data_IF_623803850396
#
_entry.id   IF_623803850396
#
_cell.length_a   1.000
_cell.length_b   1.000
_cell.length_c   1.000
_cell.angle_alpha   90.00
_cell.angle_beta   90.00
_cell.angle_gamma   90.00
#
_symmetry.space_group_name_H-M   'P 1'
#
loop_
_entity.id
_entity.type
_entity.pdbx_description
1 polymer ?
#
# COMPACT_ATOMS: atom_id res chain seq x y z
N UNK A 1 0.85 -11.27 -8.67
CA UNK A 1 0.57 -11.14 -7.61
C UNK A 1 -1.02 -10.42 -8.20
N UNK A 2 -1.88 -10.52 -7.23
CA UNK A 2 -3.37 -10.29 -7.60
C UNK A 2 -3.83 -8.94 -6.71
N UNK A 3 -4.60 -7.64 -6.87
CA UNK A 3 -5.45 -6.72 -6.13
C UNK A 3 -7.16 -7.39 -6.82
N UNK A 4 -7.47 -6.59 -5.43
CA UNK A 4 -8.45 -6.26 -5.44
C UNK A 4 -9.30 -4.83 -4.94
N UNK A 5 -9.94 -4.01 -5.16
CA UNK A 5 -10.69 -2.59 -4.59
C UNK A 5 -11.37 -2.68 -4.46
N UNK A 6 -11.90 -2.04 -3.01
CA UNK A 6 -13.22 -1.94 -2.08
C UNK A 6 -12.83 -0.32 -2.30
N UNK A 7 -13.91 0.46 -2.40
CA UNK A 7 -14.39 1.94 -2.04
C UNK A 7 -14.82 1.96 -0.67
N UNK A 8 -14.30 2.26 0.22
CA UNK A 8 -14.91 2.78 1.75
C UNK A 8 -14.95 4.05 2.21
N UNK A 9 -16.28 4.44 2.72
CA UNK A 9 -16.03 5.91 3.29
C UNK A 9 -15.27 7.13 2.98
N UNK A 10 -14.33 6.48 3.64
CA UNK A 10 -13.31 7.23 3.79
C UNK A 10 -11.75 7.25 3.22
N UNK A 11 -11.15 5.81 2.56
CA UNK A 11 -10.48 5.23 2.22
C UNK A 11 -10.74 4.20 0.66
N UNK A 12 -10.23 3.91 -0.07
CA UNK A 12 -10.02 2.78 -1.06
C UNK A 12 -9.11 1.64 -0.62
N UNK A 13 -9.68 0.88 -0.40
CA UNK A 13 -9.10 -0.37 -0.06
C UNK A 13 -8.55 -1.38 -1.00
N UNK A 14 -7.57 -1.44 -0.88
CA UNK A 14 -6.62 -2.42 -2.08
C UNK A 14 -6.14 -3.22 -0.98
N UNK A 15 -6.49 -4.02 -1.58
CA UNK A 15 -5.81 -6.03 -1.28
C UNK A 15 -4.95 -6.35 -2.28
N UNK A 16 -3.56 -6.94 -1.85
CA UNK A 16 -2.92 -7.52 -2.64
C UNK A 16 -2.63 -9.03 -2.35
N UNK A 17 -2.50 -9.29 -2.98
CA UNK A 17 -2.12 -11.00 -3.11
C UNK A 17 -0.59 -11.80 -3.76
N UNK A 18 -0.12 -12.33 -2.78
CA UNK A 18 1.00 -12.95 -3.78
C UNK A 18 2.12 -12.19 -3.42
N UNK A 19 3.39 -11.99 -4.25
CA UNK A 19 4.34 -11.52 -4.45
C UNK A 19 4.67 -10.15 -4.87
N UNK A 20 5.05 -9.18 -4.04
CA UNK A 20 5.36 -8.05 -4.03
C UNK A 20 6.64 -7.84 -4.82
N UNK A 21 7.25 -8.21 -5.55
CA UNK A 21 8.35 -8.30 -6.21
C UNK A 21 8.12 -7.43 -7.88
N UNK A 22 9.59 -7.61 -8.83
CA UNK A 22 9.83 -7.09 -9.94
C UNK A 22 8.68 -6.92 -10.35
N UNK A 23 7.70 -7.85 -10.62
CA UNK A 23 6.54 -8.63 -11.55
C UNK A 23 5.54 -7.60 -10.95
N UNK A 24 5.55 -7.69 -9.57
CA UNK A 24 4.22 -7.23 -8.92
C UNK A 24 3.94 -6.06 -9.26
N UNK A 25 4.84 -5.40 -8.55
CA UNK A 25 5.41 -3.83 -8.61
C UNK A 25 4.91 -2.70 -9.90
N UNK A 26 4.76 -3.40 -10.86
CA UNK A 26 3.86 -2.31 -11.80
C UNK A 26 2.79 -2.17 -11.72
N UNK A 27 2.25 -3.61 -11.14
CA UNK A 27 0.64 -3.94 -11.29
C UNK A 27 0.14 -3.14 -10.18
N UNK A 28 0.87 -2.92 -8.99
CA UNK A 28 0.45 -2.04 -7.84
C UNK A 28 0.52 -0.57 -8.53
N UNK A 29 1.29 -0.26 -8.89
CA UNK A 29 1.38 1.16 -9.38
C UNK A 29 0.34 1.62 -10.51
N UNK A 30 -0.19 0.06 -10.89
CA UNK A 30 -1.74 0.90 -12.36
C UNK A 30 -2.44 0.89 -11.59
N UNK A 31 -2.71 -0.55 -10.36
CA UNK A 31 -4.16 -0.30 -9.58
C UNK A 31 -3.89 1.13 -8.86
N UNK A 32 -2.91 1.90 -8.09
CA UNK A 32 -3.18 3.11 -7.46
C UNK A 32 -3.62 3.80 -8.04
N UNK A 33 -3.04 3.81 -9.56
CA UNK A 33 -3.13 5.30 -10.63
C UNK A 33 -4.75 5.34 -10.86
N UNK A 34 -5.02 4.64 -10.83
CA UNK A 34 -6.75 3.86 -11.09
C UNK A 34 -7.33 4.40 -10.20
N UNK A 35 -7.20 4.17 -9.17
CA UNK A 35 -7.90 4.56 -7.90
C UNK A 35 -7.82 6.07 -7.78
N UNK A 36 -6.74 6.44 -7.75
CA UNK A 36 -6.23 8.05 -7.80
C UNK A 36 -7.08 8.89 -8.81
N UNK A 37 -6.76 8.56 -10.17
CA UNK A 37 -7.07 9.11 -11.10
C UNK A 37 -9.12 9.07 -11.03
N UNK A 38 -9.36 8.12 -10.27
CA UNK A 38 -10.99 8.06 -10.03
C UNK A 38 -11.17 9.01 -8.81
N UNK A 39 -10.83 9.62 -8.38
CA UNK A 39 -10.99 10.53 -6.91
C UNK A 39 -10.81 9.95 -5.91
N UNK A 40 -9.95 9.06 -5.38
CA UNK A 40 -9.77 8.32 -4.61
C UNK A 40 -8.52 8.56 -3.93
N UNK A 41 -8.44 9.70 -3.18
CA UNK A 41 -6.56 9.64 -3.00
C UNK A 41 -6.14 9.50 -1.45
N UNK A 42 -6.85 8.93 -0.88
CA UNK A 42 -6.72 8.37 0.71
C UNK A 42 -6.58 6.57 0.46
N UNK A 43 -5.52 6.16 0.52
CA UNK A 43 -5.76 4.87 -0.06
C UNK A 43 -4.71 3.98 1.24
N UNK A 44 -5.88 2.57 1.27
CA UNK A 44 -5.05 1.73 2.08
C UNK A 44 -4.60 0.40 1.01
N UNK A 45 -2.80 -0.29 1.86
CA UNK A 45 -2.33 -1.09 1.12
C UNK A 45 -3.03 -2.24 1.62
N UNK A 46 -3.18 -2.85 1.93
CA UNK A 46 -3.33 -4.22 2.98
C UNK A 46 -2.83 -5.60 2.20
N UNK A 47 -1.69 -5.58 2.95
CA UNK A 47 -0.73 -6.77 2.76
C UNK A 47 -0.60 -7.74 3.02
N UNK A 48 -2.17 -8.08 4.28
CA UNK A 48 -2.84 -9.33 4.50
C UNK A 48 -2.15 -10.85 3.79
N UNK A 49 -2.23 -10.37 2.51
CA UNK A 49 -2.00 -11.68 1.63
C UNK A 49 -0.80 -11.53 1.09
N UNK A 50 -0.03 -10.19 1.16
CA UNK A 50 1.25 -10.49 0.41
C UNK A 50 2.38 -11.23 1.36
N UNK A 51 2.99 -12.54 0.85
CA UNK A 51 4.04 -13.17 1.40
C UNK A 51 5.51 -12.71 1.00
N UNK A 52 5.44 -12.20 0.12
CA UNK A 52 7.21 -11.99 -0.11
C UNK A 52 7.14 -10.02 -0.63
N UNK A 53 8.18 -9.42 -0.04
CA UNK A 53 8.03 -7.94 -0.54
C UNK A 53 9.67 -8.21 -1.28
N UNK A 54 10.03 -7.95 -2.24
CA UNK A 54 11.60 -7.33 -1.94
C UNK A 54 12.07 -5.81 -2.17
N UNK A 55 13.04 -5.05 -2.95
CA UNK A 55 13.14 -3.68 -3.01
C UNK A 55 12.64 -3.09 -4.23
N UNK A 56 11.62 -3.90 -5.30
CA UNK A 56 11.17 -3.50 -6.34
C UNK A 56 9.86 -3.07 -5.79
N UNK A 57 9.01 -4.20 -5.02
CA UNK A 57 8.33 -3.81 -4.49
C UNK A 57 7.99 -2.78 -3.24
N UNK A 58 9.02 -2.49 -2.27
CA UNK A 58 9.05 -1.52 -1.60
C UNK A 58 9.45 0.05 -2.36
N UNK A 59 9.66 0.13 -3.69
CA UNK A 59 10.15 1.31 -4.51
C UNK A 59 8.82 1.57 -4.86
N UNK A 60 7.78 0.80 -5.67
CA UNK A 60 6.41 0.73 -5.98
C UNK A 60 5.83 1.38 -4.71
N UNK A 61 5.75 1.05 -3.99
CA UNK A 61 4.95 0.92 -2.31
C UNK A 61 5.61 2.58 -2.28
N UNK A 62 6.36 3.52 -1.92
CA UNK A 62 6.76 4.27 -1.99
C UNK A 62 6.54 5.59 -3.15
N UNK A 63 6.74 5.17 -4.45
CA UNK A 63 5.94 5.80 -5.33
C UNK A 63 4.10 6.02 -5.39
N UNK A 64 3.78 4.81 -5.02
CA UNK A 64 2.68 4.95 -4.76
C UNK A 64 1.78 6.18 -3.72
N UNK A 65 2.57 6.24 -2.66
CA UNK A 65 2.88 7.38 -1.77
C UNK A 65 2.93 8.33 -1.99
N UNK A 66 3.72 8.91 -2.77
CA UNK A 66 4.16 9.86 -3.54
C UNK A 66 2.85 10.40 -4.23
N UNK A 67 2.58 9.75 -5.41
CA UNK A 67 1.40 10.19 -6.12
C UNK A 67 0.16 10.59 -5.36
N UNK A 68 -0.36 9.58 -4.47
CA UNK A 68 -1.47 10.00 -3.39
C UNK A 68 -1.27 11.42 -2.61
N UNK A 69 -0.36 11.38 -2.54
CA UNK A 69 0.09 12.69 -1.57
C UNK A 69 0.42 13.68 -2.80
N UNK A 70 0.60 13.78 -4.02
CA UNK A 70 0.54 14.74 -4.91
C UNK A 70 -1.03 14.81 -5.35
N UNK A 71 -1.76 14.08 -5.12
CA UNK A 71 -3.39 14.53 -5.56
C UNK A 71 -3.93 14.59 -4.42
N UNK A 72 -3.04 15.10 -2.86
CA UNK A 72 -3.79 15.93 -1.81
C UNK A 72 -4.28 15.12 -0.76
N UNK A 73 -3.72 13.43 -0.69
CA UNK A 73 -4.34 12.68 -0.02
C UNK A 73 -3.07 11.62 0.70
N UNK A 74 -3.29 11.06 1.47
CA UNK A 74 -2.31 9.67 1.25
C UNK A 74 -2.42 8.43 1.28
N UNK A 75 -1.27 7.52 1.38
CA UNK A 75 -1.48 5.88 1.13
C UNK A 75 -0.61 5.59 2.46
N UNK A 76 -1.83 4.31 3.34
CA UNK A 76 -1.02 3.69 4.28
C UNK A 76 -1.05 2.29 4.27
N UNK A 77 -0.76 1.08 4.92
CA UNK A 77 -0.48 0.16 4.54
C UNK A 77 -0.90 -0.52 5.96
N UNK A 78 -1.36 -1.41 5.83
CA UNK A 78 -1.91 -2.70 6.79
C UNK A 78 -1.63 -3.97 6.54
N UNK A 79 -1.85 -4.93 7.72
CA UNK A 79 -1.59 -6.29 7.44
C UNK A 79 -0.69 -6.84 7.24
N UNK A 80 0.35 -6.06 7.89
CA UNK A 80 1.73 -6.61 7.16
C UNK A 80 2.07 -7.75 7.84
N UNK A 81 2.69 -9.15 7.30
CA UNK A 81 3.44 -9.94 7.33
C UNK A 81 4.51 -10.18 7.04
N UNK A 82 5.41 -10.79 8.60
CA UNK A 82 6.55 -10.55 9.25
C UNK A 82 7.69 -10.56 8.07
N UNK A 83 8.36 -10.87 7.18
CA UNK A 83 8.64 -11.03 5.91
C UNK A 83 8.68 -9.36 5.25
N UNK A 84 7.69 -9.21 5.12
CA UNK A 84 7.63 -7.41 4.99
C UNK A 84 7.42 -6.58 5.64
N UNK A 85 7.03 -6.69 7.08
CA UNK A 85 8.07 -5.93 8.52
C UNK A 85 9.24 -5.51 8.49
N UNK A 86 10.27 -6.91 8.06
CA UNK A 86 11.69 -7.06 8.00
C UNK A 86 12.05 -6.04 7.13
N UNK A 87 11.35 -6.61 6.09
CA UNK A 87 11.98 -4.83 5.14
C UNK A 87 11.98 -4.26 5.05
N UNK A 88 10.76 -3.54 5.43
CA UNK A 88 10.13 -2.41 6.09
C UNK A 88 11.42 -1.65 7.46
N UNK A 89 11.55 -2.27 8.34
CA UNK A 89 12.53 -2.08 9.40
C UNK A 89 13.64 -1.73 8.71
N UNK A 90 14.38 -3.38 8.41
CA UNK A 90 16.09 -2.70 8.02
C UNK A 90 16.26 -2.06 6.91
N UNK A 91 15.26 -1.29 6.40
CA UNK A 91 15.48 -0.22 5.30
C UNK A 91 14.97 1.14 6.07
N UNK A 92 14.73 1.43 7.06
CA UNK A 92 14.09 2.03 8.04
C UNK A 92 12.91 2.83 7.29
N UNK A 93 11.83 2.07 6.24
CA UNK A 93 11.04 2.70 5.57
C UNK A 93 9.34 2.26 6.33
N UNK A 94 9.39 1.93 7.77
CA UNK A 94 8.56 1.30 8.57
C UNK A 94 8.04 3.46 9.09
N UNK A 95 9.37 4.00 8.72
CA UNK A 95 9.36 5.46 9.30
C UNK A 95 8.41 6.01 8.37
N UNK A 96 7.77 5.72 7.49
CA UNK A 96 7.28 6.53 5.93
C UNK A 96 5.57 5.65 5.88
N UNK A 97 5.88 4.98 5.86
CA UNK A 97 5.24 3.67 5.64
C UNK A 97 5.22 2.86 6.89
N UNK A 98 4.37 3.63 8.00
CA UNK A 98 3.91 3.20 9.26
C UNK A 98 2.84 1.93 9.28
N UNK A 99 3.11 0.41 9.43
CA UNK A 99 2.23 -0.07 9.21
C UNK A 99 1.15 -0.01 10.33
N UNK A 100 -0.17 -0.50 9.84
CA UNK A 100 -1.22 -0.40 10.81
C UNK A 100 -1.68 -2.34 10.96
N UNK A 101 -2.54 -1.99 11.79
CA UNK A 101 -3.04 -3.38 12.15
C UNK A 101 -4.07 -3.84 11.57
N UNK A 102 -4.86 -2.62 11.64
CA UNK A 102 -6.03 -2.97 10.30
C UNK A 102 -6.32 -2.30 9.25
N UNK A 103 -7.10 -2.55 8.25
CA UNK A 103 -7.15 -1.47 7.42
C UNK A 103 -7.94 -0.23 8.17
N UNK A 104 -8.90 -0.59 8.51
CA UNK A 104 -9.87 0.50 9.17
C UNK A 104 -9.00 1.29 10.12
N UNK A 105 -8.14 0.87 11.02
CA UNK A 105 -6.83 1.85 11.41
C UNK A 105 -6.03 3.06 10.98
N UNK A 106 -5.98 2.57 9.58
CA UNK A 106 -5.09 3.29 8.91
C UNK A 106 -5.51 4.76 8.73
N UNK A 107 -6.50 5.23 8.97
CA UNK A 107 -7.20 6.45 8.57
C UNK A 107 -8.11 6.95 9.66
N UNK A 108 -8.32 6.40 11.22
CA UNK A 108 -9.50 6.11 12.24
C UNK A 108 -9.10 7.73 12.61
N UNK A 109 -8.26 8.14 12.75
CA UNK A 109 -7.83 9.55 13.43
C UNK A 109 -7.49 10.93 12.60
N UNK A 110 -8.27 10.35 11.27
CA UNK A 110 -8.03 11.77 10.38
C UNK A 110 -9.33 12.00 9.78
#
# INVERSE_FOLDING_TARGET
MQFTVEQKPRFAHITGTGRLNMVGAPKLREVVAQVVDGGSNHVVVDLGGTEFMDSSGLGALIGCLKLARQAGGDLRIANVRPQVRMVLELTSMHRVLTPYDTADAAFADD
#
